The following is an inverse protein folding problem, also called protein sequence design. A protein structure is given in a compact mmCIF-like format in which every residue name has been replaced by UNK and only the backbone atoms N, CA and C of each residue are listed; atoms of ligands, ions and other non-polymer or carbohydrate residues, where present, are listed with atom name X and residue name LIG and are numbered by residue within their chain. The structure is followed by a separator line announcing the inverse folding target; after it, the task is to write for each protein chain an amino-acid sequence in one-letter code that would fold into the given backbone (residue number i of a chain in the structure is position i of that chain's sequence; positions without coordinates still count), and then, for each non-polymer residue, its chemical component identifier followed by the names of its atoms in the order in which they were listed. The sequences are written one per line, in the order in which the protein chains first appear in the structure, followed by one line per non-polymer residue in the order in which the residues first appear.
data_IF_334356951217
#
_entry.id   IF_334356951217
#
_cell.length_a   1.000
_cell.length_b   1.000
_cell.length_c   1.000
_cell.angle_alpha   90.00
_cell.angle_beta   90.00
_cell.angle_gamma   90.00
#
_symmetry.space_group_name_H-M   'P 1'
#
loop_
_entity.id
_entity.type
_entity.pdbx_description
1 polymer ?
#
# COMPACT_ATOMS: atom_id res chain seq x y z
N UNK A 1 9.19 17.01 -4.23
CA UNK A 1 9.86 16.53 -3.00
C UNK A 1 9.12 14.93 -2.71
N UNK A 2 7.73 15.19 -2.01
CA UNK A 2 7.27 13.96 -1.78
C UNK A 2 6.54 12.85 -2.55
N UNK A 3 6.55 13.19 -3.81
CA UNK A 3 6.27 11.95 -5.28
C UNK A 3 7.63 11.18 -5.19
N UNK A 4 9.01 11.59 -4.69
CA UNK A 4 10.28 11.79 -5.37
C UNK A 4 10.22 10.60 -3.78
N UNK A 5 9.91 11.28 -2.74
CA UNK A 5 10.14 10.35 -1.04
C UNK A 5 9.38 9.08 -1.48
N UNK A 6 8.01 8.85 -1.65
CA UNK A 6 6.94 8.07 -2.18
C UNK A 6 8.09 6.61 -2.77
N UNK A 7 8.48 7.46 -3.75
CA UNK A 7 8.99 6.44 -5.14
C UNK A 7 10.46 5.56 -4.36
N UNK A 8 10.85 6.31 -3.48
CA UNK A 8 12.07 6.27 -3.19
C UNK A 8 11.64 5.02 -1.84
N UNK A 9 10.59 5.27 -0.85
CA UNK A 9 10.85 4.90 0.00
C UNK A 9 10.34 3.22 -0.25
N UNK A 10 9.09 3.12 -1.19
CA UNK A 10 8.43 2.30 -2.36
C UNK A 10 9.26 0.86 -2.41
N UNK A 11 10.18 1.64 -3.05
CA UNK A 11 11.18 0.75 -4.09
C UNK A 11 12.24 0.37 -2.73
N UNK A 12 12.62 0.73 -1.95
CA UNK A 12 13.41 0.45 -0.73
C UNK A 12 12.71 -0.94 -0.23
N UNK A 13 11.33 -0.61 0.07
CA UNK A 13 10.60 -2.10 0.23
C UNK A 13 10.57 -3.29 -0.42
N UNK A 14 10.55 -3.07 -1.66
CA UNK A 14 11.04 -4.04 -2.14
C UNK A 14 12.13 -4.78 -2.17
N UNK A 15 13.16 -3.96 -1.85
CA UNK A 15 14.79 -4.58 -1.46
C UNK A 15 14.27 -4.86 -0.38
N UNK A 16 13.92 -4.70 0.44
CA UNK A 16 13.44 -4.72 1.97
C UNK A 16 13.20 -6.31 2.06
N UNK A 17 11.79 -6.60 1.01
CA UNK A 17 11.24 -8.04 0.72
C UNK A 17 12.59 -9.00 0.30
N UNK A 18 12.99 -8.57 -0.82
CA UNK A 18 14.55 -9.49 -1.29
C UNK A 18 15.41 -9.74 -0.69
N UNK A 19 16.11 -8.52 0.82
CA UNK A 19 17.23 -8.58 1.87
C UNK A 19 16.49 -9.44 2.50
N UNK A 20 15.16 -9.96 3.04
CA UNK A 20 14.76 -10.77 4.04
C UNK A 20 14.69 -12.15 3.32
N UNK A 21 14.34 -12.34 2.56
CA UNK A 21 13.92 -14.02 1.40
C UNK A 21 15.70 -14.38 1.78
N UNK A 22 16.94 -12.95 0.88
CA UNK A 22 18.18 -13.75 1.18
C UNK A 22 18.44 -14.17 2.61
N UNK A 23 18.38 -13.41 3.72
CA UNK A 23 18.78 -13.79 4.66
C UNK A 23 18.10 -15.12 5.09
N UNK A 24 16.87 -15.48 4.77
CA UNK A 24 15.58 -16.18 5.71
C UNK A 24 16.68 -17.59 4.87
N UNK A 25 16.80 -17.59 3.37
CA UNK A 25 17.39 -18.50 2.55
C UNK A 25 18.82 -18.91 3.31
N UNK A 26 19.63 -17.82 3.83
CA UNK A 26 20.81 -17.92 3.94
C UNK A 26 21.39 -18.55 5.71
N UNK A 27 20.09 -18.13 6.28
CA UNK A 27 19.98 -18.59 7.53
C UNK A 27 19.61 -20.75 7.53
N UNK A 28 19.18 -20.64 6.60
CA UNK A 28 18.72 -22.04 6.02
C UNK A 28 19.63 -23.16 5.71
N UNK A 29 20.64 -22.60 4.72
CA UNK A 29 21.82 -23.12 4.32
C UNK A 29 22.85 -23.68 4.80
N UNK A 30 23.65 -25.31 4.83
CA UNK A 30 24.46 -25.53 5.15
C UNK A 30 25.91 -24.86 5.07
N UNK A 31 26.44 -24.68 6.26
CA UNK A 31 27.92 -24.09 6.53
C UNK A 31 28.79 -24.57 5.62
N UNK A 32 29.45 -23.61 4.54
CA UNK A 32 30.42 -23.88 3.57
C UNK A 32 29.44 -24.47 2.18
N UNK A 33 28.38 -24.61 1.98
CA UNK A 33 27.78 -24.51 0.71
C UNK A 33 27.97 -23.11 -0.01
N UNK A 34 29.45 -23.25 -1.36
CA UNK A 34 29.61 -22.37 -1.85
C UNK A 34 28.48 -21.79 -2.84
N UNK A 35 27.22 -22.08 -3.01
CA UNK A 35 26.23 -22.13 -4.21
C UNK A 35 24.95 -21.04 -3.26
N UNK A 36 24.55 -21.11 -2.04
CA UNK A 36 24.28 -20.96 -1.22
C UNK A 36 23.92 -18.56 -1.28
N UNK A 37 24.68 -18.16 -1.37
CA UNK A 37 24.97 -16.91 -1.59
C UNK A 37 23.73 -16.78 -2.77
N UNK A 38 24.30 -16.94 -3.83
CA UNK A 38 23.59 -17.51 -5.45
C UNK A 38 22.00 -17.76 -5.17
N UNK A 39 22.18 -18.82 -4.54
CA UNK A 39 20.25 -19.05 -4.34
C UNK A 39 19.70 -18.39 -3.58
N UNK A 40 20.21 -17.69 -2.60
CA UNK A 40 19.23 -16.86 -1.78
C UNK A 40 19.50 -15.43 -1.99
N UNK A 41 19.97 -15.23 -3.53
CA UNK A 41 20.62 -13.76 -3.94
C UNK A 41 18.93 -14.40 -5.42
N UNK A 42 19.26 -14.79 -5.56
CA UNK A 42 18.28 -15.71 -6.84
C UNK A 42 16.44 -15.14 -6.12
N UNK A 43 16.21 -16.11 -5.22
CA UNK A 43 15.22 -16.07 -4.78
C UNK A 43 15.33 -14.51 -3.78
N UNK A 44 15.99 -14.00 -3.26
CA UNK A 44 15.86 -12.42 -2.42
C UNK A 44 15.12 -11.85 -4.11
N UNK A 45 15.73 -11.65 -5.14
CA UNK A 45 15.32 -11.07 -6.71
C UNK A 45 13.93 -11.25 -6.86
N UNK A 46 13.39 -12.81 -6.94
CA UNK A 46 12.22 -13.24 -7.21
C UNK A 46 11.50 -12.17 -5.70
N UNK A 47 11.73 -12.35 -4.80
CA UNK A 47 10.56 -11.53 -3.77
C UNK A 47 11.05 -10.02 -4.17
N UNK A 48 11.79 -9.60 -4.33
CA UNK A 48 11.67 -7.63 -5.17
C UNK A 48 10.90 -7.68 -6.19
N UNK A 49 11.22 -8.50 -7.09
CA UNK A 49 10.22 -8.37 -8.42
C UNK A 49 8.34 -8.68 -7.82
N UNK A 50 8.91 -9.84 -7.01
CA UNK A 50 6.94 -10.13 -6.25
C UNK A 50 6.30 -8.90 -5.81
N UNK A 51 7.06 -8.06 -4.85
CA UNK A 51 6.69 -7.25 -4.36
C UNK A 51 5.67 -6.30 -5.24
N UNK A 52 7.30 -5.82 -6.53
CA UNK A 52 6.77 -4.93 -7.39
C UNK A 52 5.43 -5.49 -8.15
N UNK A 53 5.27 -6.39 -8.43
CA UNK A 53 4.23 -7.10 -9.00
C UNK A 53 2.68 -7.13 -8.26
N UNK A 54 3.06 -7.11 -7.16
CA UNK A 54 1.20 -6.45 -6.61
C UNK A 54 0.53 -5.76 -7.27
N UNK A 55 -0.28 -6.18 -7.52
CA UNK A 55 -1.84 -5.30 -8.37
C UNK A 55 -1.69 -3.55 -7.70
N UNK A 56 -1.71 -3.17 -8.78
CA UNK A 56 -2.00 -1.16 -8.82
C UNK A 56 -0.33 -1.17 -7.74
N UNK A 57 0.63 -1.68 -7.70
CA UNK A 57 1.63 -0.96 -7.02
C UNK A 57 2.05 0.13 -7.29
N UNK A 58 2.62 -0.15 -9.01
CA UNK A 58 2.98 1.72 -9.71
C UNK A 58 1.95 2.56 -9.32
N UNK A 59 0.51 1.99 -9.61
CA UNK A 59 -0.38 3.52 -9.63
C UNK A 59 0.14 3.55 -8.34
N UNK A 60 -0.29 3.48 -7.19
CA UNK A 60 -0.28 3.82 -6.07
C UNK A 60 0.65 4.64 -5.61
N UNK A 61 2.12 4.34 -6.11
CA UNK A 61 3.81 4.49 -6.35
C UNK A 61 3.61 6.08 -6.70
N UNK A 62 3.35 5.56 -7.94
CA UNK A 62 3.60 7.30 -8.98
C UNK A 62 2.65 7.86 -8.90
N UNK A 63 1.48 7.47 -8.45
CA UNK A 63 0.17 8.23 -7.64
C UNK A 63 0.46 9.34 -6.47
N UNK A 64 1.80 9.03 -5.87
CA UNK A 64 2.58 9.82 -4.72
C UNK A 64 1.22 9.21 -3.19
N UNK A 65 0.66 8.22 -3.35
CA UNK A 65 -0.34 7.70 -2.53
C UNK A 65 0.61 6.93 -1.56
N UNK A 66 -0.09 6.76 0.02
CA UNK A 66 0.97 5.93 1.47
C UNK A 66 1.10 5.08 1.41
N UNK A 67 0.16 4.10 0.37
CA UNK A 67 -0.08 2.42 0.60
C UNK A 67 1.43 1.71 0.03
N UNK A 68 1.99 2.33 -0.60
CA UNK A 68 3.30 1.62 -1.52
C UNK A 68 4.14 1.59 0.09
N UNK A 69 4.34 3.28 0.55
CA UNK A 69 5.41 2.94 1.67
C UNK A 69 5.19 2.56 2.95
N UNK A 70 4.16 2.18 3.62
CA UNK A 70 3.48 1.70 4.31
C UNK A 70 3.75 0.10 4.47
N UNK A 71 3.63 -0.55 3.36
CA UNK A 71 4.66 -1.76 3.10
C UNK A 71 6.03 -1.52 3.12
N UNK A 72 6.63 -0.78 2.31
CA UNK A 72 8.08 -0.89 2.69
C UNK A 72 8.68 -0.09 4.28
N UNK A 73 7.59 0.67 4.94
CA UNK A 73 8.29 0.55 6.52
C UNK A 73 7.77 -0.80 7.19
N UNK A 74 6.58 -1.25 6.74
CA UNK A 74 6.47 -2.75 7.98
C UNK A 74 7.59 -3.73 7.41
N UNK A 75 7.92 -3.80 5.71
CA UNK A 75 9.05 -5.12 5.58
C UNK A 75 10.25 -4.36 6.14
N UNK A 76 10.81 -3.17 5.98
CA UNK A 76 11.74 -2.72 6.44
C UNK A 76 11.89 -2.70 8.33
N UNK A 77 10.47 -2.98 8.76
CA UNK A 77 10.25 -3.19 10.32
C UNK A 77 10.89 -4.57 10.60
N UNK A 78 10.43 -5.49 9.87
CA UNK A 78 10.55 -6.97 10.24
C UNK A 78 12.44 -7.44 9.33
N UNK A 79 12.80 -6.14 8.72
CA UNK A 79 14.58 -6.62 8.54
C UNK A 79 15.32 -6.30 9.81
N UNK A 80 14.48 -4.94 10.01
CA UNK A 80 15.33 -4.52 11.14
C UNK A 80 15.14 -5.25 12.69
N UNK A 81 13.86 -6.18 12.63
CA UNK A 81 14.38 -6.77 13.82
C UNK A 81 15.04 -7.90 13.77
N UNK A 82 14.70 -8.78 12.27
CA UNK A 82 15.60 -9.80 11.94
C UNK A 82 17.44 -9.52 12.04
N UNK A 83 17.63 -8.28 11.87
CA UNK A 83 19.28 -7.81 11.98
C UNK A 83 19.31 -7.43 13.03
N UNK A 84 18.57 -7.70 14.48
CA UNK A 84 18.81 -7.63 16.13
C UNK A 84 18.60 -5.92 16.01
N UNK A 85 18.05 -5.19 15.45
CA UNK A 85 17.90 -4.14 15.66
C UNK A 85 16.55 -3.49 16.06
N UNK A 86 15.93 -3.75 17.35
CA UNK A 86 14.57 -3.87 17.94
C UNK A 86 13.85 -2.06 17.85
N UNK A 87 14.98 -1.35 18.12
CA UNK A 87 14.86 -0.08 18.15
C UNK A 87 14.20 1.04 17.03
N UNK A 88 15.12 0.57 15.94
CA UNK A 88 14.66 0.66 14.21
C UNK A 88 13.63 -0.26 14.31
N UNK A 89 13.22 -1.44 14.31
CA UNK A 89 12.11 -2.16 13.91
C UNK A 89 10.16 -0.91 14.54
N UNK A 90 10.97 -1.25 15.91
CA UNK A 90 9.91 0.13 16.59
C UNK A 90 9.49 1.21 16.00
N UNK A 91 10.19 2.12 15.39
CA UNK A 91 10.57 3.16 14.88
C UNK A 91 9.66 3.54 13.46
N UNK A 92 10.14 2.12 12.74
CA UNK A 92 9.76 2.23 11.59
C UNK A 92 8.03 1.59 11.40
N UNK A 93 8.18 0.47 12.72
CA UNK A 93 6.48 -0.01 12.58
C UNK A 93 5.69 1.54 13.41
N UNK A 94 6.41 2.51 13.89
CA UNK A 94 5.47 3.49 14.59
C UNK A 94 4.98 4.23 13.12
N UNK A 95 6.07 4.69 12.40
CA UNK A 95 5.69 5.22 10.85
C UNK A 95 4.88 4.69 10.39
N UNK A 96 4.55 3.42 9.51
CA UNK A 96 3.92 2.46 9.35
C UNK A 96 2.66 2.86 9.95
N UNK A 97 2.51 2.73 11.58
CA UNK A 97 1.11 2.78 11.83
C UNK A 97 0.65 4.57 12.06
N UNK A 98 1.60 5.47 11.54
CA UNK A 98 0.60 6.48 11.55
C UNK A 98 0.42 6.39 9.63
N UNK A 99 0.70 6.08 9.05
CA UNK A 99 0.03 5.47 8.19
C UNK A 99 -1.35 5.25 7.99
N UNK A 100 -1.77 3.96 9.01
CA UNK A 100 -2.84 2.98 8.63
C UNK A 100 -3.38 2.33 10.21
N UNK A 101 -4.05 2.53 10.67
CA UNK A 101 -4.54 1.79 11.47
C UNK A 101 -4.43 0.68 11.53
N UNK A 102 -4.59 -0.57 10.50
CA UNK A 102 -4.14 -1.58 10.93
C UNK A 102 -2.54 -2.48 11.27
N UNK A 103 -2.35 -1.22 11.23
CA UNK A 103 -0.72 -1.69 12.01
C UNK A 103 -0.99 -2.05 13.25
N UNK A 104 -1.90 -1.20 13.62
CA UNK A 104 -1.41 -0.92 15.42
C UNK A 104 -1.50 -2.64 15.95
N UNK A 105 -2.37 -3.46 16.23
CA UNK A 105 -2.50 -4.33 16.53
C UNK A 105 -1.07 -5.32 16.59
N UNK A 106 -0.16 -5.25 15.36
CA UNK A 106 0.75 -6.07 14.78
C UNK A 106 1.84 -5.06 15.93
N UNK A 107 1.72 -3.41 15.59
CA UNK A 107 2.92 -2.92 16.76
C UNK A 107 2.76 -2.92 18.02
N UNK A 108 1.37 -2.72 18.60
CA UNK A 108 0.90 -3.54 20.14
C UNK A 108 1.33 -4.54 20.70
N UNK A 109 1.29 -5.54 19.85
CA UNK A 109 2.06 -6.93 19.69
C UNK A 109 3.84 -7.21 19.57
N UNK A 110 4.44 -6.28 19.31
CA UNK A 110 5.59 -5.92 19.28
C UNK A 110 6.21 -5.04 20.43
N UNK A 111 5.51 -4.14 20.66
CA UNK A 111 5.66 -3.10 22.04
C UNK A 111 5.62 -4.05 22.90
N UNK A 112 4.55 -4.87 23.24
CA UNK A 112 4.41 -5.47 24.29
C UNK A 112 5.62 -6.89 24.50
N UNK A 113 6.05 -7.32 23.59
CA UNK A 113 7.07 -8.50 23.14
C UNK A 113 8.42 -7.90 23.92
N UNK A 114 8.47 -5.74 23.16
CA UNK A 114 9.91 -5.68 23.72
C UNK A 114 9.55 -4.91 24.78
N UNK A 115 8.59 -4.27 25.29
CA UNK A 115 8.51 -3.98 26.97
C UNK A 115 9.18 -5.09 28.02
N UNK A 116 8.27 -6.58 27.84
CA UNK A 116 8.90 -7.77 28.41
C UNK A 116 10.88 -7.73 28.08
N UNK A 117 11.14 -7.75 26.82
CA UNK A 117 12.12 -8.49 26.22
C UNK A 117 13.45 -7.25 26.25
N UNK A 118 12.99 -6.42 25.96
CA UNK A 118 14.22 -5.08 25.52
C UNK A 118 13.97 -4.03 26.58
N UNK A 119 14.02 -4.12 27.72
CA UNK A 119 13.79 -3.00 29.48
C UNK A 119 14.12 -1.39 28.76
N UNK A 120 15.56 -1.67 28.25
CA UNK A 120 16.04 -0.09 27.28
C UNK A 120 15.44 0.59 26.42
N UNK A 121 14.07 -0.02 26.12
CA UNK A 121 13.13 0.33 24.95
C UNK A 121 11.76 1.29 25.85
N UNK A 122 11.65 0.89 27.10
CA UNK A 122 10.83 1.04 27.65
C UNK A 122 10.06 2.54 27.35
N UNK A 123 11.14 3.49 27.48
CA UNK A 123 11.05 4.85 27.21
C UNK A 123 10.03 4.76 25.85
N UNK A 124 11.29 4.81 24.84
CA UNK A 124 10.97 4.49 23.17
C UNK A 124 9.78 4.76 23.54
N UNK A 125 9.19 3.17 23.60
CA UNK A 125 7.72 2.85 23.42
C UNK A 125 6.71 3.61 23.81
N UNK A 126 6.88 4.43 25.26
CA UNK A 126 5.70 5.27 25.63
C UNK A 126 5.81 6.26 24.74
N UNK A 127 6.56 6.62 24.55
CA UNK A 127 6.61 7.98 23.87
C UNK A 127 6.12 7.65 22.24
N UNK A 128 6.36 6.58 21.58
CA UNK A 128 5.60 6.20 20.30
C UNK A 128 4.06 5.30 19.98
N UNK A 129 4.17 5.23 21.39
CA UNK A 129 2.36 5.29 21.43
C UNK A 129 1.58 6.49 21.71
N UNK A 130 2.21 7.06 22.78
CA UNK A 130 1.83 8.15 23.06
C UNK A 130 1.93 9.35 21.85
N UNK A 131 2.60 9.59 21.06
CA UNK A 131 2.81 10.06 19.35
C UNK A 131 1.93 9.59 18.60
N UNK A 132 1.75 8.12 18.51
CA UNK A 132 0.83 7.65 17.65
C UNK A 132 -0.82 7.89 17.89
N UNK A 133 -1.12 7.99 19.09
CA UNK A 133 -2.28 9.01 19.76
C UNK A 133 -2.68 10.01 19.13
N UNK A 134 -1.53 11.05 20.15
CA UNK A 134 -1.91 12.49 20.18
C UNK A 134 -1.77 13.04 18.25
N UNK A 135 -1.03 12.14 17.13
CA UNK A 135 -1.00 12.03 15.90
C UNK A 135 -2.30 11.98 15.14
N UNK A 136 -2.51 10.70 15.41
CA UNK A 136 -3.97 10.40 14.72
C UNK A 136 -5.63 10.86 15.90
N UNK A 137 -5.40 11.21 17.00
CA UNK A 137 -6.85 11.42 18.19
C UNK A 137 -6.43 13.01 18.23
N UNK A 138 -5.56 13.36 18.94
CA UNK A 138 -5.20 14.64 19.32
C UNK A 138 -5.10 15.92 18.26
N UNK A 139 -4.25 15.56 16.99
CA UNK A 139 -4.37 17.15 15.54
C UNK A 139 -5.68 16.77 14.80
N UNK A 140 -6.70 15.91 14.82
CA UNK A 140 -7.88 15.63 14.05
C UNK A 140 -9.11 16.51 15.21
N UNK A 141 -8.63 15.92 16.46
CA UNK A 141 -9.56 16.93 17.75
C UNK A 141 -9.07 18.50 17.59
N UNK A 142 -8.10 19.18 17.65
CA UNK A 142 -7.69 20.70 17.51
C UNK A 142 -8.45 20.95 15.95
N UNK A 143 -7.73 20.29 15.08
CA UNK A 143 -7.97 20.74 13.65
C UNK A 143 -9.40 20.65 12.80
N UNK A 144 -9.95 19.51 13.28
CA UNK A 144 -11.11 19.27 12.62
C UNK A 144 -12.55 18.69 13.96
N UNK A 145 -12.48 19.13 14.58
CA UNK A 145 -13.00 19.07 16.12
C UNK A 145 -13.79 18.00 16.28
N UNK A 146 -13.52 16.69 15.86
CA UNK A 146 -13.60 15.49 15.84
C UNK A 146 -12.35 14.74 16.10
N UNK A 147 -12.16 13.84 16.62
CA UNK A 147 -10.78 13.02 17.01
C UNK A 147 -11.15 11.95 15.87
N UNK A 148 -12.32 11.60 16.01
CA UNK A 148 -12.73 10.56 14.85
C UNK A 148 -12.84 10.73 13.47
N UNK A 149 -12.81 11.66 12.86
CA UNK A 149 -12.94 12.28 11.93
C UNK A 149 -12.84 11.50 10.42
N UNK A 150 -11.31 10.69 10.62
CA UNK A 150 -10.84 9.93 9.60
C UNK A 150 -11.62 8.73 9.53
N UNK A 151 -11.97 7.86 10.82
CA UNK A 151 -12.81 6.78 10.55
C UNK A 151 -14.44 7.15 10.21
N UNK A 152 -14.68 8.05 10.50
CA UNK A 152 -16.15 8.38 9.98
C UNK A 152 -16.23 9.04 8.48
N UNK A 153 -15.41 8.87 7.80
CA UNK A 153 -15.27 9.65 6.31
C UNK A 153 -14.93 8.09 5.82
N UNK A 154 -13.76 6.95 6.20
CA UNK A 154 -13.98 5.57 5.68
C UNK A 154 -15.12 4.98 5.48
N UNK A 155 -16.77 5.43 6.21
CA UNK A 155 -17.32 4.55 7.17
C UNK A 155 -18.43 5.39 5.72
N UNK A 156 -18.38 6.55 5.29
CA UNK A 156 -19.19 6.98 4.25
C UNK A 156 -18.52 6.63 2.91
N UNK A 157 -17.68 5.97 2.46
CA UNK A 157 -17.10 5.05 1.53
C UNK A 157 -18.58 4.77 0.41
N UNK A 158 -18.42 5.20 -0.93
CA UNK A 158 -19.19 4.61 -1.70
C UNK A 158 -18.62 3.32 -2.08
N UNK A 159 -17.48 2.97 -1.58
CA UNK A 159 -16.60 1.91 -2.22
C UNK A 159 -16.92 0.62 -1.41
N UNK A 160 -17.09 0.94 -0.07
CA UNK A 160 -17.91 -0.70 1.19
C UNK A 160 -18.55 -1.71 0.43
N UNK A 161 -17.82 -2.95 0.45
CA UNK A 161 -18.94 -3.65 0.21
C UNK A 161 -19.95 -3.74 1.01
N UNK A 162 -21.48 -4.00 0.11
CA UNK A 162 -22.23 -4.03 0.08
C UNK A 162 -23.26 -5.35 0.86
N UNK A 163 -22.55 -6.18 0.24
CA UNK A 163 -23.02 -7.93 0.59
C UNK A 163 -21.43 -8.53 0.71
N UNK A 164 -21.51 -9.81 1.24
CA UNK A 164 -20.54 -10.95 1.97
C UNK A 164 -19.39 -10.41 1.77
N UNK A 165 -19.33 -9.34 3.14
CA UNK A 165 -17.94 -8.79 3.74
C UNK A 165 -16.77 -9.65 4.03
N UNK A 166 -17.09 -10.60 4.61
CA UNK A 166 -15.84 -11.62 4.52
C UNK A 166 -14.89 -11.80 3.64
N UNK A 167 -15.65 -12.88 2.69
CA UNK A 167 -15.48 -13.79 1.38
C UNK A 167 -14.66 -12.31 0.69
N UNK A 168 -15.46 -11.70 0.10
CA UNK A 168 -15.12 -10.18 -0.56
C UNK A 168 -14.19 -9.50 0.25
N UNK A 169 -13.73 -9.79 1.55
CA UNK A 169 -12.80 -8.98 1.60
C UNK A 169 -11.45 -9.74 1.48
N UNK A 170 -11.52 -11.15 1.33
CA UNK A 170 -10.68 -12.48 1.28
C UNK A 170 -10.19 -12.20 -0.34
N UNK A 171 -11.69 -12.45 -1.16
CA UNK A 171 -10.79 -12.35 -2.38
C UNK A 171 -10.51 -11.20 -2.92
N UNK A 172 -10.68 -9.74 -2.33
CA UNK A 172 -9.75 -8.54 -2.58
C UNK A 172 -8.53 -8.73 -2.18
N UNK A 173 -7.84 -9.67 -0.85
CA UNK A 173 -6.51 -9.77 -0.62
C UNK A 173 -6.06 -10.92 -1.75
N UNK A 174 -6.06 -11.64 -2.15
CA UNK A 174 -5.96 -13.03 -3.14
C UNK A 174 -5.96 -11.89 -4.64
N UNK A 175 -6.80 -11.15 -5.25
CA UNK A 175 -6.76 -10.62 -6.35
C UNK A 175 -5.32 -9.86 -6.29
N UNK A 176 -4.48 -9.46 -5.31
CA UNK A 176 -3.35 -8.90 -5.49
C UNK A 176 -2.28 -9.80 -5.91
N UNK A 177 -3.00 -10.95 -5.79
CA UNK A 177 -1.47 -11.74 -6.57
C UNK A 177 -1.78 -13.00 -7.92
N UNK A 178 -1.14 -13.43 -8.75
CA UNK A 178 -1.38 -14.42 -8.96
C UNK A 178 -1.75 -15.91 -8.39
N UNK A 179 -2.06 -16.77 -8.61
CA UNK A 179 -2.72 -17.64 -7.97
C UNK A 179 -1.12 -18.88 -7.23
N UNK A 180 -0.41 -18.65 -8.72
CA UNK A 180 1.09 -19.77 -8.53
C UNK A 180 1.67 -18.83 -7.33
N UNK A 181 1.44 -17.71 -7.13
CA UNK A 181 2.38 -17.32 -5.74
C UNK A 181 1.45 -17.59 -4.36
N UNK A 182 0.92 -17.61 -4.56
CA UNK A 182 -0.25 -18.15 -3.11
C UNK A 182 0.00 -19.68 -3.06
N UNK A 183 0.24 -20.51 -3.74
CA UNK A 183 0.18 -21.55 -3.97
C UNK A 183 1.56 -21.85 -3.15
N UNK A 184 2.35 -21.05 -4.08
CA UNK A 184 3.79 -21.30 -3.65
C UNK A 184 4.00 -20.68 -1.48
N UNK A 185 3.18 -19.46 -1.40
CA UNK A 185 2.90 -18.94 0.16
C UNK A 185 2.52 -20.27 0.61
N UNK A 186 1.38 -20.82 0.49
CA UNK A 186 1.01 -21.87 0.95
C UNK A 186 2.05 -23.11 1.08
N UNK A 187 2.93 -23.04 0.07
CA UNK A 187 3.86 -24.63 0.29
C UNK A 187 4.77 -24.27 1.05
N UNK A 188 5.50 -22.98 1.35
CA UNK A 188 6.46 -22.35 1.84
C UNK A 188 5.89 -22.58 3.51
N UNK A 189 4.79 -22.40 3.85
CA UNK A 189 3.94 -22.39 5.20
C UNK A 189 4.07 -23.70 5.69
N UNK A 190 3.24 -24.99 4.69
CA UNK A 190 3.65 -26.44 4.87
C UNK A 190 5.03 -26.61 5.22
N UNK A 191 6.04 -26.44 4.89
CA UNK A 191 7.08 -26.66 4.50
C UNK A 191 8.06 -26.09 6.16
N UNK A 192 7.94 -24.57 5.98
CA UNK A 192 7.94 -24.56 7.53
C UNK A 192 7.43 -24.67 8.78
N UNK A 193 6.46 -25.08 8.78
CA UNK A 193 6.14 -26.34 9.75
C UNK A 193 6.03 -27.25 10.18
N UNK A 194 6.41 -28.51 8.89
CA UNK A 194 7.15 -29.28 9.14
C UNK A 194 8.61 -29.19 9.51
N UNK A 195 9.35 -28.16 9.40
CA UNK A 195 10.49 -28.13 9.95
C UNK A 195 10.83 -27.09 10.86
N UNK A 196 9.94 -26.23 11.65
CA UNK A 196 9.87 -25.85 12.43
C UNK A 196 10.49 -24.42 12.37
N UNK A 197 10.05 -23.70 11.18
CA UNK A 197 11.07 -22.52 11.04
C UNK A 197 9.58 -21.44 11.31
N UNK A 198 10.37 -20.95 12.59
CA UNK A 198 9.15 -19.92 13.60
C UNK A 198 9.54 -18.48 12.70
N UNK A 199 10.10 -18.86 11.72
CA UNK A 199 10.41 -17.11 11.57
C UNK A 199 9.49 -16.97 10.64
N UNK A 200 9.42 -17.97 9.15
CA UNK A 200 8.67 -18.00 8.12
C UNK A 200 6.78 -18.02 8.64
N UNK A 201 7.00 -19.40 9.75
CA UNK A 201 5.49 -19.27 10.31
C UNK A 201 5.01 -18.04 10.53
N UNK A 202 6.04 -17.55 11.75
CA UNK A 202 5.50 -16.19 12.15
C UNK A 202 5.01 -14.78 11.41
N UNK A 203 6.09 -14.76 9.95
CA UNK A 203 5.39 -13.69 9.16
C UNK A 203 3.97 -14.34 8.33
N UNK A 204 4.05 -15.88 7.91
CA UNK A 204 2.56 -16.19 7.86
C UNK A 204 1.49 -15.41 8.39
N UNK A 205 1.42 -16.59 9.79
CA UNK A 205 0.30 -15.81 10.89
C UNK A 205 0.08 -14.52 11.05
N UNK A 206 1.17 -13.45 10.95
CA UNK A 206 1.13 -12.35 10.51
C UNK A 206 0.19 -11.47 9.09
N UNK A 207 0.12 -12.23 7.71
CA UNK A 207 -0.08 -12.40 6.73
C UNK A 207 -1.79 -12.24 7.19
N UNK A 208 -2.24 -14.13 7.76
CA UNK A 208 -3.60 -14.15 8.60
C UNK A 208 -4.15 -13.14 8.77
N UNK A 209 -3.57 -12.58 10.39
CA UNK A 209 -3.63 -11.87 11.09
C UNK A 209 -4.08 -10.88 10.38
N UNK A 210 -3.51 -10.06 9.22
CA UNK A 210 -3.86 -8.65 9.02
C UNK A 210 -5.18 -9.05 8.12
N UNK A 211 -5.36 -10.12 7.47
CA UNK A 211 -6.40 -10.33 6.51
C UNK A 211 -7.99 -10.24 7.44
N UNK A 212 -7.41 -11.44 8.48
CA UNK A 212 -8.64 -11.38 10.01
C UNK A 212 -8.71 -9.55 10.38
N UNK A 213 -8.00 -8.64 10.28
CA UNK A 213 -8.08 -7.57 10.98
C UNK A 213 -8.88 -6.66 9.89
N UNK A 214 -8.61 -6.89 8.87
CA UNK A 214 -9.36 -6.11 7.17
C UNK A 214 -10.61 -7.01 7.28
N UNK A 215 -10.80 -7.81 7.61
CA UNK A 215 -12.28 -8.60 7.55
C UNK A 215 -12.93 -7.53 9.33
N UNK A 216 -12.16 -7.75 10.10
CA UNK A 216 -13.20 -7.56 10.89
C UNK A 216 -13.52 -5.46 10.78
N UNK A 217 -12.57 -4.90 10.29
CA UNK A 217 -13.01 -3.61 10.00
C UNK A 217 -13.81 -3.53 8.95
N UNK A 218 -14.05 -4.42 7.59
CA UNK A 218 -15.07 -4.37 6.99
C UNK A 218 -16.38 -5.25 6.94
N UNK A 219 -16.55 -5.72 8.44
CA UNK A 219 -17.76 -5.99 9.30
C UNK A 219 -17.95 -4.64 9.47
N UNK A 220 -17.18 -3.90 10.59
CA UNK A 220 -17.76 -3.00 10.78
C UNK A 220 -18.31 -1.79 10.26
N UNK A 221 -17.84 -1.97 8.86
CA UNK A 221 -18.42 -0.76 7.64
C UNK A 221 -17.22 -0.15 6.99
N UNK A 222 -15.82 -0.54 7.44
CA UNK A 222 -15.14 0.12 6.54
C UNK A 222 -15.62 -0.74 5.04
N UNK A 223 -14.52 0.01 4.01
CA UNK A 223 -14.65 -0.37 3.13
C UNK A 223 -13.75 -1.68 2.37
N UNK A 224 -13.12 -2.35 3.29
CA UNK A 224 -12.66 -3.90 2.78
C UNK A 224 -11.15 -3.43 1.54
N UNK A 225 -11.02 -2.11 0.90
CA UNK A 225 -10.12 -2.21 -0.01
C UNK A 225 -8.64 -2.80 -0.04
N UNK A 226 -8.43 -3.90 -1.65
CA UNK A 226 -7.25 -4.36 -1.30
C UNK A 226 -6.35 -3.65 -1.18
N UNK A 227 -6.04 -2.57 -1.50
CA UNK A 227 -4.93 -1.49 -1.23
C UNK A 227 -4.37 -1.77 0.64
N UNK A 228 -5.77 -1.79 1.04
CA UNK A 228 -5.03 -2.32 2.66
C UNK A 228 -4.49 -2.88 2.79
N UNK A 229 -4.74 -4.14 2.38
CA UNK A 229 -3.88 -5.63 2.60
C UNK A 229 -2.81 -5.71 1.96
N UNK A 230 -1.83 -4.34 1.04
CA UNK A 230 -0.27 -4.23 1.16
C UNK A 230 0.68 -4.71 1.36
N UNK A 231 0.30 -4.39 3.01
CA UNK A 231 1.50 -4.88 3.89
C UNK A 231 1.27 -6.66 4.10
N UNK A 232 0.25 -7.15 4.13
CA UNK A 232 -0.27 -8.48 3.75
C UNK A 232 0.53 -9.28 2.73
N UNK A 233 -0.01 -8.68 1.44
CA UNK A 233 0.51 -8.63 0.33
C UNK A 233 2.20 -8.88 -0.30
N UNK A 234 3.05 -7.90 0.67
CA UNK A 234 4.46 -7.78 0.33
C UNK A 234 5.22 -8.79 1.37
N UNK A 235 4.57 -8.76 2.55
CA UNK A 235 4.82 -10.06 3.44
C UNK A 235 4.26 -11.78 3.22
N UNK A 236 3.53 -11.77 1.89
CA UNK A 236 3.24 -12.95 1.15
C UNK A 236 3.95 -13.42 0.39
N UNK A 237 4.35 -12.22 -0.26
CA UNK A 237 5.61 -12.37 -1.41
C UNK A 237 7.12 -12.99 -0.68
N UNK A 238 7.29 -12.57 0.48
CA UNK A 238 8.13 -12.61 1.65
C UNK A 238 8.18 -14.59 1.53
N UNK A 239 7.31 -14.94 1.77
CA UNK A 239 7.39 -16.59 2.51
C UNK A 239 7.18 -16.92 1.15
N UNK A 240 6.72 -16.83 -0.09
CA UNK A 240 6.82 -17.16 -1.72
C UNK A 240 8.25 -17.22 -2.12
N UNK A 241 8.85 -16.57 -1.79
CA UNK A 241 10.14 -16.62 -1.73
C UNK A 241 10.88 -17.21 -1.34
N UNK A 242 10.92 -17.27 0.05
CA UNK A 242 11.52 -18.55 1.19
C UNK A 242 11.47 -19.62 0.14
N UNK A 243 10.05 -20.08 0.02
CA UNK A 243 10.33 -21.51 -0.88
C UNK A 243 10.96 -21.40 -2.21
N UNK A 244 10.86 -20.52 -2.78
CA UNK A 244 11.82 -20.76 -4.00
C UNK A 244 13.56 -20.93 -3.71
N UNK A 245 13.91 -20.43 -2.64
CA UNK A 245 15.06 -20.59 -2.05
C UNK A 245 15.37 -22.47 -1.59
N UNK A 246 14.12 -22.56 -0.80
CA UNK A 246 14.24 -23.86 -0.35
C UNK A 246 14.29 -25.33 -1.79
N UNK A 247 13.44 -24.80 -2.80
CA UNK A 247 13.58 -25.76 -3.74
C UNK A 247 14.96 -25.75 -4.19
N UNK A 248 15.43 -24.55 -4.10
CA UNK A 248 16.88 -24.95 -4.57
C UNK A 248 18.18 -25.47 -3.84
N UNK A 249 18.07 -25.34 -2.40
CA UNK A 249 18.88 -25.55 -1.49
C UNK A 249 18.57 -26.93 -1.35
N UNK A 250 16.92 -26.81 -0.18
CA UNK A 250 17.03 -28.13 0.68
C UNK A 250 16.15 -29.62 -0.52
N UNK A 251 15.78 -29.32 -1.45
CA UNK A 251 15.57 -30.33 -2.23
C UNK A 251 16.30 -30.91 -3.04
N UNK A 252 17.50 -30.63 -3.25
CA UNK A 252 18.61 -31.12 -3.81
C UNK A 252 19.35 -32.45 -2.30
N UNK A 253 19.54 -31.62 -1.02
CA UNK A 253 20.45 -31.95 -0.24
C UNK A 253 18.96 -33.26 0.34
N UNK A 254 17.54 -33.19 0.83
CA UNK A 254 17.14 -34.07 0.91
C UNK A 254 16.96 -35.64 0.10
N UNK A 255 16.94 -35.12 -1.15
CA UNK A 255 17.19 -36.53 -2.25
C UNK A 255 18.71 -36.91 -2.31
N UNK A 256 19.44 -36.12 -1.75
CA UNK A 256 20.78 -36.47 -1.74
C UNK A 256 20.87 -37.49 -0.50
N UNK A 257 20.60 -37.30 0.38
CA UNK A 257 20.48 -38.23 1.65
C UNK A 257 19.58 -39.51 1.54
N UNK A 258 18.66 -39.23 0.48
CA UNK A 258 17.76 -40.81 0.72
C UNK A 258 18.64 -41.42 -0.43
N UNK A 259 19.23 -41.00 -1.52
CA UNK A 259 19.81 -42.20 -2.96
C UNK A 259 20.79 -40.72 -3.29
N UNK A 260 22.33 -40.77 -3.19
CA UNK A 260 23.28 -39.75 -3.52
C UNK A 260 23.14 -39.73 -5.17
N UNK A 261 22.81 -40.39 -5.51
CA UNK A 261 22.70 -40.05 -7.35
C UNK A 261 21.43 -39.15 -7.37
N UNK A 262 20.28 -39.24 -6.52
CA UNK A 262 19.16 -38.15 -6.93
C UNK A 262 19.74 -37.10 -6.55
N UNK A 263 20.80 -36.38 -5.99
CA UNK A 263 21.00 -35.29 -5.43
C UNK A 263 20.98 -34.17 -6.49
N UNK A 264 21.69 -34.48 -7.94
CA UNK A 264 22.19 -33.56 -8.99
C UNK A 264 20.31 -33.52 -10.06
N UNK A 265 20.05 -34.16 -10.05
CA UNK A 265 18.96 -34.68 -10.56
C UNK A 265 17.18 -33.61 -9.79
N UNK A 266 17.29 -34.03 -8.24
CA UNK A 266 16.37 -32.64 -7.75
C UNK A 266 16.73 -31.42 -7.76
N UNK A 267 18.53 -31.04 -7.80
CA UNK A 267 18.70 -29.59 -8.17
C UNK A 267 18.29 -29.32 -9.24
N UNK A 268 18.25 -30.15 -10.41
CA UNK A 268 17.54 -29.72 -11.74
C UNK A 268 15.74 -29.56 -11.59
N UNK A 269 15.37 -30.31 -10.74
CA UNK A 269 13.81 -30.57 -10.82
C UNK A 269 13.67 -29.04 -9.87
N UNK A 270 14.38 -28.92 -8.91
CA UNK A 270 14.07 -27.37 -8.10
C UNK A 270 14.32 -26.43 -8.96
N UNK A 271 15.26 -26.26 -9.48
CA UNK A 271 16.06 -24.90 -10.78
C UNK A 271 14.52 -25.00 -11.48
N UNK A 272 14.13 -26.62 -12.14
CA UNK A 272 12.28 -25.98 -13.34
C UNK A 272 11.39 -25.13 -12.74
N UNK A 273 11.14 -26.09 -11.57
CA UNK A 273 10.06 -25.51 -10.26
C UNK A 273 10.49 -24.39 -9.65
N UNK A 274 11.38 -23.31 -9.43
CA UNK A 274 11.88 -22.21 -9.14
C UNK A 274 11.01 -21.38 -10.71
N UNK A 275 12.17 -21.72 -11.71
CA UNK A 275 11.93 -21.50 -13.08
C UNK A 275 10.12 -20.99 -13.64
N UNK A 276 9.98 -22.55 -13.46
CA UNK A 276 8.05 -22.34 -14.28
C UNK A 276 6.81 -21.99 -13.11
N UNK A 277 7.35 -21.26 -11.76
CA UNK A 277 6.25 -20.84 -10.88
C UNK A 277 7.27 -18.90 -11.51
N UNK A 278 8.09 -18.22 -11.65
CA UNK A 278 8.36 -17.35 -12.64
C UNK A 278 7.94 -17.22 -14.00
N UNK A 279 7.88 -18.36 -14.37
CA UNK A 279 7.19 -17.81 -15.61
C UNK A 279 5.59 -18.02 -15.30
N UNK A 280 5.27 -18.34 -14.76
CA UNK A 280 3.82 -18.40 -14.87
C UNK A 280 3.02 -17.11 -14.30
N UNK A 281 4.36 -16.09 -14.14
CA UNK A 281 4.31 -15.14 -13.11
C UNK A 281 4.46 -13.46 -14.46
N UNK A 282 4.68 -14.33 -15.26
CA UNK A 282 4.99 -13.38 -16.64
C UNK A 282 3.91 -12.49 -17.27
N UNK A 283 2.99 -13.44 -18.02
CA UNK A 283 1.70 -13.24 -18.26
C UNK A 283 0.57 -12.05 -17.67
N UNK A 284 0.66 -12.08 -16.38
CA UNK A 284 0.44 -11.18 -15.22
C UNK A 284 1.23 -9.81 -15.19
N UNK A 285 2.75 -10.11 -15.35
CA UNK A 285 3.69 -8.67 -14.93
C UNK A 285 3.34 -8.21 -16.74
N UNK A 286 3.09 -8.87 -17.49
CA UNK A 286 3.01 -7.72 -19.01
C UNK A 286 1.68 -7.72 -19.21
N UNK A 287 0.63 -8.07 -18.62
CA UNK A 287 -0.22 -6.94 -18.40
C UNK A 287 -0.65 -5.83 -17.54
N UNK A 288 -0.07 -6.46 -16.44
CA UNK A 288 0.30 -5.33 -15.37
C UNK A 288 1.00 -4.01 -16.48
N UNK A 289 2.19 -4.22 -16.43
CA UNK A 289 2.81 -3.63 -17.30
C UNK A 289 2.20 -2.53 -18.30
N UNK A 290 1.23 -3.09 -19.24
CA UNK A 290 0.25 -2.29 -20.12
C UNK A 290 -0.51 -1.31 -19.82
N UNK A 291 -1.45 -2.03 -18.29
CA UNK A 291 -2.21 -1.21 -17.49
C UNK A 291 -1.69 -0.14 -17.18
N UNK A 292 -0.13 -0.45 -16.37
CA UNK A 292 0.24 1.02 -15.78
C UNK A 292 1.21 2.10 -16.35
N UNK A 293 1.05 1.36 -18.43
CA UNK A 293 1.60 2.64 -19.15
C UNK A 293 0.42 3.42 -19.48
N UNK A 294 -1.01 2.90 -19.27
CA UNK A 294 -2.41 3.38 -19.97
C UNK A 294 -2.28 4.51 -18.59
N UNK A 295 -2.08 4.03 -17.32
CA UNK A 295 -2.06 4.92 -15.93
C UNK A 295 -1.23 5.87 -15.95
N UNK A 296 0.04 6.14 -16.55
CA UNK A 296 0.53 6.77 -16.31
C UNK A 296 0.58 8.37 -17.61
N UNK A 297 -0.32 7.68 -18.56
CA UNK A 297 -0.71 8.33 -19.86
C UNK A 297 -1.68 9.39 -18.89
N UNK A 298 -2.73 8.84 -18.19
CA UNK A 298 -3.63 9.42 -17.68
C UNK A 298 -3.08 10.35 -16.04
N UNK A 299 -2.01 9.78 -15.56
CA UNK A 299 -1.66 10.42 -14.62
C UNK A 299 -0.88 11.86 -15.43
N UNK A 300 -0.40 11.98 -16.21
CA UNK A 300 0.29 13.05 -17.15
C UNK A 300 -0.80 13.60 -17.65
N UNK A 301 -1.84 13.52 -17.60
CA UNK A 301 -2.85 14.49 -18.53
C UNK A 301 -3.63 15.50 -17.19
N UNK A 302 -3.89 14.35 -16.42
CA UNK A 302 -4.33 15.30 -14.80
C UNK A 302 -3.43 16.00 -14.45
N UNK A 303 -1.62 16.08 -14.44
CA UNK A 303 -1.09 17.18 -14.27
C UNK A 303 -0.92 18.00 -14.84
N UNK A 304 -1.40 18.08 -16.19
CA UNK A 304 -1.20 19.04 -17.46
C UNK A 304 -2.26 19.95 -17.18
N UNK A 305 -3.78 19.63 -16.76
CA UNK A 305 -4.92 19.91 -16.25
C UNK A 305 -4.80 20.22 -14.74
N UNK A 306 -4.45 20.09 -14.08
CA UNK A 306 -4.01 20.75 -12.71
C UNK A 306 -2.99 21.94 -12.63
N UNK A 307 -1.75 21.91 -13.60
CA UNK A 307 -1.12 22.88 -13.59
C UNK A 307 -1.83 24.24 -14.52
N UNK A 308 -2.91 23.70 -15.04
CA UNK A 308 -3.72 24.98 -16.21
C UNK A 308 -4.54 25.74 -14.87
N UNK A 309 -5.02 24.81 -13.89
CA UNK A 309 -6.10 25.57 -13.48
C UNK A 309 -5.69 27.39 -12.95
N UNK A 310 -4.52 27.00 -12.15
CA UNK A 310 -4.14 28.70 -11.88
C UNK A 310 -4.16 29.71 -12.72
N UNK A 311 -3.70 29.23 -14.17
CA UNK A 311 -3.83 30.32 -15.11
C UNK A 311 -5.43 29.95 -15.61
N UNK A 312 -6.27 29.59 -15.22
CA UNK A 312 -7.95 29.60 -15.31
C UNK A 312 -8.26 30.47 -14.56
N UNK A 313 -8.18 30.36 -13.23
CA UNK A 313 -8.39 30.90 -12.22
C UNK A 313 -8.31 32.38 -12.39
N UNK A 314 -7.26 32.16 -12.68
CA UNK A 314 -6.70 34.01 -12.87
C UNK A 314 -7.68 34.64 -13.63
N UNK A 315 -7.53 34.12 -15.28
CA UNK A 315 -8.22 34.76 -16.45
C UNK A 315 -10.37 35.01 -15.73
N UNK A 316 -10.20 33.85 -15.16
CA UNK A 316 -11.55 34.50 -14.78
C UNK A 316 -11.78 35.48 -13.44
N UNK A 317 -10.73 36.25 -13.02
CA UNK A 317 -10.75 37.68 -11.93
C UNK A 317 -10.42 36.86 -10.68
N UNK A 318 -9.46 35.60 -10.57
CA UNK A 318 -8.86 34.88 -9.36
C UNK A 318 -9.36 34.35 -8.38
N UNK A 319 -9.14 34.23 -7.01
CA UNK A 319 -9.57 33.10 -6.67
C UNK A 319 -11.04 34.01 -5.66
N UNK A 320 -10.42 35.34 -5.19
CA UNK A 320 -11.30 35.72 -4.08
C UNK A 320 -12.57 36.35 -5.09
N UNK A 321 -12.78 36.47 -6.52
CA UNK A 321 -13.13 37.21 -7.44
C UNK A 321 -14.75 35.43 -7.34
N UNK A 322 -13.97 34.48 -7.86
CA UNK A 322 -14.65 33.31 -7.96
C UNK A 322 -15.34 32.92 -6.71
N UNK A 323 -15.01 32.81 -5.55
CA UNK A 323 -15.35 32.81 -4.58
C UNK A 323 -16.85 33.90 -3.86
N UNK A 324 -16.63 35.12 -4.62
CA UNK A 324 -18.09 35.81 -4.24
C UNK A 324 -18.96 35.47 -5.26
N UNK A 325 -18.38 34.61 -6.10
CA UNK A 325 -19.77 34.28 -7.77
C UNK A 325 -20.21 33.16 -7.15
N UNK A 326 -20.37 32.75 -5.96
CA UNK A 326 -20.85 31.47 -5.64
C UNK A 326 -19.97 30.02 -5.20
N UNK A 327 -20.60 28.86 -4.68
CA UNK A 327 -19.73 27.94 -4.30
C UNK A 327 -18.93 27.23 -5.25
N UNK A 328 -17.53 26.67 -5.26
CA UNK A 328 -16.99 26.15 -6.04
C UNK A 328 -17.39 24.46 -5.78
N UNK A 329 -17.87 24.37 -6.79
CA UNK A 329 -18.26 22.37 -7.25
C UNK A 329 -17.05 22.37 -8.37
N UNK A 330 -16.78 20.68 -8.08
CA UNK A 330 -15.55 20.10 -9.26
C UNK A 330 -15.87 18.41 -9.34
N UNK A 331 -15.17 17.61 -9.78
CA UNK A 331 -15.33 16.60 -9.49
C UNK A 331 -14.46 15.43 -8.19
N UNK A 332 -14.53 14.88 -7.45
CA UNK A 332 -13.78 14.35 -6.31
C UNK A 332 -12.77 14.26 -6.36
N UNK A 333 -11.72 14.21 -7.62
CA UNK A 333 -10.50 13.86 -7.72
C UNK A 333 -10.03 15.15 -7.77
N UNK A 334 -10.52 16.42 -7.81
CA UNK A 334 -10.13 17.79 -8.35
C UNK A 334 -10.13 18.73 -6.90
N UNK A 335 -11.22 17.99 -6.33
CA UNK A 335 -11.22 18.84 -4.96
C UNK A 335 -10.47 19.75 -4.12
N UNK A 336 -9.66 18.87 -3.81
CA UNK A 336 -8.31 19.52 -3.06
C UNK A 336 -7.36 20.18 -3.99
N UNK A 337 -7.57 20.14 -5.17
CA UNK A 337 -6.97 20.79 -5.42
C UNK A 337 -7.27 21.96 -5.97
N UNK A 338 -8.46 22.31 -6.04
CA UNK A 338 -9.04 23.51 -6.51
C UNK A 338 -9.19 24.15 -4.97
N UNK A 339 -9.51 23.75 -4.07
CA UNK A 339 -9.63 23.94 -2.61
C UNK A 339 -7.96 25.14 -2.47
N UNK A 340 -6.92 24.27 -2.67
CA UNK A 340 -6.10 25.01 -2.47
C UNK A 340 -5.77 26.02 -3.54
N UNK A 341 -6.11 26.22 -4.84
CA UNK A 341 -6.16 26.92 -6.26
C UNK A 341 -6.63 28.24 -5.17
N UNK A 342 -7.99 28.17 -4.32
CA UNK A 342 -8.66 29.18 -3.94
C UNK A 342 -9.07 29.54 -2.39
N UNK A 343 -7.84 28.82 -1.82
CA UNK A 343 -7.53 29.26 -0.90
C UNK A 343 -8.41 29.27 -0.09
N UNK A 344 -9.57 28.22 0.46
CA UNK A 344 -10.37 27.55 1.23
C UNK A 344 -10.21 26.06 1.53
N UNK A 345 -10.97 25.76 2.70
CA UNK A 345 -11.13 24.95 3.26
C UNK A 345 -11.84 23.50 2.17
N UNK A 346 -11.37 22.48 2.31
CA UNK A 346 -11.86 21.42 1.54
C UNK A 346 -13.25 21.05 1.04
N UNK A 347 -13.60 21.24 2.83
CA UNK A 347 -14.91 21.25 2.80
C UNK A 347 -16.22 22.36 2.21
N UNK A 348 -15.02 23.45 1.77
CA UNK A 348 -16.09 24.77 1.08
C UNK A 348 -16.12 24.39 -0.36
N UNK A 349 -15.26 23.08 -0.80
CA UNK A 349 -15.40 23.08 -2.18
C UNK A 349 -16.38 21.47 -2.38
N UNK A 350 -17.46 21.67 -3.17
CA UNK A 350 -18.94 20.91 -3.57
C UNK A 350 -17.70 19.76 -4.40
N UNK A 351 -18.52 18.32 -4.19
CA UNK A 351 -18.09 17.48 -5.60
C UNK A 351 -19.25 16.24 -6.21
N UNK A 352 -20.47 16.65 -5.23
CA UNK A 352 -21.97 15.99 -5.29
C UNK A 352 -22.35 16.80 -6.06
N UNK A 353 -22.83 17.10 -7.86
CA UNK A 353 -23.87 17.93 -8.89
C UNK A 353 -24.82 18.19 -8.34
N UNK A 354 -25.47 16.37 -8.09
CA UNK A 354 -27.20 16.49 -7.99
C UNK A 354 -27.56 17.39 -6.57
N UNK A 355 -26.65 17.06 -5.41
CA UNK A 355 -26.88 17.94 -4.41
C UNK A 355 -27.12 19.22 -4.42
N UNK A 356 -25.82 19.48 -4.79
CA UNK A 356 -25.59 21.61 -4.65
C UNK A 356 -26.47 21.95 -6.09
N UNK A 357 -27.07 21.44 -6.99
CA UNK A 357 -28.09 21.90 -8.00
C UNK A 357 -28.93 22.49 -7.31
N UNK A 358 -29.75 20.80 -6.61
CA UNK A 358 -31.13 21.00 -5.05
C UNK A 358 -30.98 22.16 -4.67
N UNK A 359 -29.82 22.62 -4.17
CA UNK A 359 -29.74 23.27 -3.19
C UNK A 359 -30.22 24.81 -3.28
N UNK A 360 -30.15 25.47 -4.90
CA UNK A 360 -30.34 26.34 -5.69
C UNK A 360 -29.54 27.16 -5.33
N UNK A 361 -28.40 27.25 -4.41
CA UNK A 361 -27.33 28.02 -4.06
C UNK A 361 -26.46 28.63 -5.15
N UNK A 362 -25.83 29.86 -5.54
CA UNK A 362 -24.86 30.05 -6.45
C UNK A 362 -24.06 29.57 -6.56
N UNK A 363 -23.52 28.45 -8.13
CA UNK A 363 -22.48 27.96 -7.81
C UNK A 363 -21.44 28.25 -9.01
N UNK A 364 -20.43 27.98 -8.73
CA UNK A 364 -18.88 28.23 -9.60
C UNK A 364 -18.69 26.41 -10.42
N UNK A 365 -19.00 25.90 -11.22
CA UNK A 365 -18.68 24.70 -11.76
C UNK A 365 -17.17 24.52 -12.50
N UNK A 366 -16.63 24.15 -12.22
CA UNK A 366 -15.37 23.45 -12.62
C UNK A 366 -15.04 22.22 -13.17
N UNK A 367 -14.95 22.49 -14.59
CA UNK A 367 -15.29 21.01 -15.18
C UNK A 367 -13.76 20.67 -16.08
N UNK A 368 -13.08 19.56 -15.62
CA UNK A 368 -12.22 18.89 -16.83
C UNK A 368 -12.47 18.91 -18.21
N UNK A 369 -12.19 18.78 -19.33
CA UNK A 369 -12.24 18.93 -20.32
C UNK A 369 -11.52 17.89 -21.04
N UNK A 370 -12.08 16.79 -21.87
CA UNK A 370 -11.65 15.19 -22.32
C UNK A 370 -10.24 16.06 -22.69
N UNK A 371 -9.46 17.04 -24.07
CA UNK A 371 -8.93 17.36 -24.72
C UNK A 371 -7.50 18.07 -23.63
N UNK A 372 -7.76 18.40 -22.21
CA UNK A 372 -7.34 19.02 -21.29
C UNK A 372 -7.72 20.52 -21.31
N UNK A 373 -7.52 21.17 -19.85
CA UNK A 373 -8.07 22.10 -19.47
C UNK A 373 -9.14 22.53 -18.80
N UNK A 374 -10.07 23.45 -18.67
CA UNK A 374 -11.10 23.18 -17.64
C UNK A 374 -12.38 24.36 -17.76
N UNK A 375 -13.16 24.18 -18.21
CA UNK A 375 -14.57 25.03 -17.98
C UNK A 375 -15.02 25.26 -17.32
N UNK A 376 -15.23 26.84 -16.71
CA UNK A 376 -15.59 27.41 -15.36
C UNK A 376 -16.79 27.99 -16.21
N UNK A 377 -17.86 27.59 -15.53
CA UNK A 377 -19.44 27.83 -15.77
C UNK A 377 -19.92 28.69 -14.30
N UNK A 378 -20.84 29.55 -14.16
CA UNK A 378 -21.79 30.18 -13.41
C UNK A 378 -23.04 29.08 -13.42
N UNK A 379 -23.68 28.38 -12.13
CA UNK A 379 -24.72 27.65 -12.38
C UNK A 379 -25.75 28.58 -11.44
N UNK A 380 -27.12 28.95 -11.54
CA UNK A 380 -28.02 29.27 -11.19
C UNK A 380 -27.88 31.05 -10.87
N UNK A 381 -28.40 31.92 -10.26
CA UNK A 381 -28.41 33.54 -9.95
C UNK A 381 -27.26 33.76 -9.19
N UNK A 382 -25.65 33.82 -10.76
CA UNK A 382 -24.55 33.64 -10.39
C UNK A 382 -24.65 35.88 -10.10
N UNK A 383 -24.42 35.95 -9.19
CA UNK A 383 -24.50 38.06 -9.06
C UNK A 383 -23.83 38.33 -10.29
N UNK A 384 -24.25 39.54 -10.25
CA UNK A 384 -24.07 40.77 -11.47
C UNK A 384 -22.99 40.82 -11.67
N UNK A 385 -22.04 40.94 -10.89
CA UNK A 385 -20.45 40.93 -10.77
C UNK A 385 -19.30 39.70 -12.06
N UNK A 386 -20.62 38.83 -11.91
CA UNK A 386 -20.04 37.32 -12.37
C UNK A 386 -20.52 37.10 -13.85
N UNK A 387 -21.11 37.90 -13.88
CA UNK A 387 -21.82 38.14 -15.65
C UNK A 387 -20.55 37.51 -16.55
N UNK A 388 -19.25 37.79 -16.05
CA UNK A 388 -17.92 37.07 -17.09
C UNK A 388 -18.01 35.16 -17.47
N UNK A 389 -18.27 34.73 -16.42
CA UNK A 389 -19.37 33.18 -16.37
C UNK A 389 -19.85 32.60 -17.31
N UNK A 390 -19.33 32.06 -18.74
CA UNK A 390 -20.28 31.17 -19.09
C UNK A 390 -21.25 30.73 -18.39
N UNK A 391 -22.84 30.54 -18.85
CA UNK A 391 -23.81 30.02 -18.18
C UNK A 391 -23.80 28.23 -18.65
#
# INVERSE_FOLDING_TARGET
LWMITCVAISLGGALAAGHIVYRLVRLGTAEGDSRAPYVAAFAGVFATVGVLEIRDWWHYMLSAQSDTMIVALSLAAIDAHLTKRPRLAFILGSLAALGRPEVWPFLGLYAIWAWLRVPRMRWLLMVGVAAIAFLWLGIPAITSRSPFVAGANAFGSGRRLKSDRVFGTVDRFLDLHETGLEIAALLSLAVAALRRDLVTLVIGAGVIGWVIVEVAFSLHGWPGLGRYMFPAAGAMVVVAGVLVGRLLTELPALAGRLRPAAGPAAGWTGLILALALGVSLVPAAVSRGRDERRDLRVQRARTKEINRLSAVITRYGGAAHLRACGEPLTRLEYQTVLAWQLAVNVSKVGFKYGQAIQHGNPLVLFTPLPRGGWRVQGVHQVRASCRRLPR
#
